data_IF_601304747589
#
_entry.id   IF_601304747589
#
_cell.length_a   1.000
_cell.length_b   1.000
_cell.length_c   1.000
_cell.angle_alpha   90.00
_cell.angle_beta   90.00
_cell.angle_gamma   90.00
#
_symmetry.space_group_name_H-M   'P 1'
#
loop_
_entity.id
_entity.type
_entity.pdbx_description
1 polymer ?
#
# COMPACT_ATOMS: atom_id res chain seq x y z
N UNK A 1 6.97 -11.45 3.32
CA UNK A 1 7.38 -12.32 1.74
C UNK A 1 6.70 -11.42 0.91
N UNK A 2 6.97 -11.19 -0.47
CA UNK A 2 6.59 -10.37 -1.30
C UNK A 2 5.39 -11.24 -1.61
N UNK A 3 4.40 -11.00 -2.65
CA UNK A 3 3.30 -11.87 -3.56
C UNK A 3 4.01 -12.80 -4.00
N UNK A 4 3.21 -14.18 -3.70
CA UNK A 4 3.95 -15.03 -4.12
C UNK A 4 3.22 -15.81 -5.65
N UNK A 5 3.74 -16.59 -6.72
CA UNK A 5 4.21 -17.03 -7.90
C UNK A 5 2.71 -17.00 -8.44
N UNK A 6 1.63 -17.43 -7.67
CA UNK A 6 0.13 -17.18 -8.71
C UNK A 6 -0.16 -15.75 -8.06
N UNK A 7 -0.54 -14.80 -7.27
CA UNK A 7 -0.46 -13.48 -7.22
C UNK A 7 0.52 -12.83 -8.13
N UNK A 8 1.67 -13.32 -8.31
CA UNK A 8 2.14 -12.31 -9.63
C UNK A 8 2.18 -12.38 -10.92
N UNK A 9 1.12 -13.90 -11.31
CA UNK A 9 0.73 -13.91 -12.49
C UNK A 9 -0.97 -13.44 -12.77
N UNK A 10 -1.64 -13.50 -11.36
CA UNK A 10 -2.95 -12.43 -11.48
C UNK A 10 -2.78 -10.87 -11.54
N UNK A 11 -1.61 -10.88 -11.08
CA UNK A 11 -1.20 -9.02 -11.43
C UNK A 11 -1.15 -8.63 -12.84
N UNK A 12 0.07 -9.66 -13.15
CA UNK A 12 0.12 -9.99 -14.45
C UNK A 12 -1.72 -9.46 -15.53
N UNK A 13 -2.56 -10.42 -14.78
CA UNK A 13 -3.57 -10.39 -15.68
C UNK A 13 -4.47 -9.24 -15.24
N UNK A 14 -3.98 -7.94 -14.70
CA UNK A 14 -4.64 -6.82 -13.94
C UNK A 14 -5.84 -7.50 -13.18
N UNK A 15 -5.65 -8.64 -12.48
CA UNK A 15 -6.47 -9.40 -11.62
C UNK A 15 -5.83 -8.72 -10.07
N UNK A 16 -6.65 -8.24 -9.09
CA UNK A 16 -6.26 -7.86 -8.28
C UNK A 16 -7.41 -8.37 -6.91
N UNK A 17 -6.42 -9.06 -5.91
CA UNK A 17 -7.03 -9.77 -4.64
C UNK A 17 -7.36 -9.27 -3.59
N UNK A 18 -7.73 -9.60 -3.15
CA UNK A 18 -8.36 -8.84 -1.49
C UNK A 18 -6.42 -9.01 -0.79
N UNK A 19 -6.19 -10.35 -0.91
CA UNK A 19 -4.61 -10.31 0.03
C UNK A 19 -3.47 -9.50 -0.71
N UNK A 20 -3.52 -9.38 -2.03
CA UNK A 20 -2.59 -8.72 -2.38
C UNK A 20 -2.35 -7.16 -1.99
N UNK A 21 -4.25 -6.71 -1.96
CA UNK A 21 -4.25 -5.33 -0.98
C UNK A 21 -4.23 -5.20 0.19
N UNK A 22 -4.19 -6.36 0.94
CA UNK A 22 -3.60 -6.19 2.29
C UNK A 22 -2.12 -6.25 2.63
N UNK A 23 -1.35 -6.98 1.60
CA UNK A 23 -0.30 -6.59 1.72
C UNK A 23 0.44 -5.23 1.46
N UNK A 24 -0.17 -4.94 0.41
CA UNK A 24 0.37 -3.25 -0.38
C UNK A 24 -0.21 -2.84 0.90
N UNK A 25 -1.01 -2.36 1.66
CA UNK A 25 -1.47 -1.49 2.87
C UNK A 25 -0.46 -1.72 3.82
N UNK A 26 -0.26 -2.88 4.28
CA UNK A 26 1.07 -3.00 5.10
C UNK A 26 1.98 -2.39 5.03
N UNK A 27 2.71 -2.75 3.47
CA UNK A 27 3.95 -1.59 2.76
C UNK A 27 3.44 -0.24 3.29
N UNK A 28 2.44 0.27 2.58
CA UNK A 28 2.32 1.88 2.97
C UNK A 28 2.26 1.93 4.43
N UNK A 29 1.42 1.63 5.35
CA UNK A 29 1.33 1.35 6.96
C UNK A 29 3.21 1.75 7.32
N UNK A 30 4.11 0.41 6.89
CA UNK A 30 5.59 0.73 7.60
C UNK A 30 6.24 2.05 6.97
N UNK A 31 6.25 2.19 5.67
CA UNK A 31 6.73 3.66 5.17
C UNK A 31 6.06 5.22 5.37
N UNK A 32 4.90 4.61 5.72
CA UNK A 32 4.34 6.30 6.17
C UNK A 32 5.41 6.34 7.70
N UNK A 33 5.08 5.25 8.31
CA UNK A 33 5.60 5.35 9.84
C UNK A 33 7.08 5.90 9.81
N UNK A 34 7.85 4.96 8.74
CA UNK A 34 9.27 5.31 8.75
C UNK A 34 9.59 6.23 8.23
N UNK A 35 8.85 6.98 7.38
CA UNK A 35 9.29 8.57 6.85
C UNK A 35 8.79 9.50 8.03
N UNK A 36 7.59 9.37 8.73
CA UNK A 36 7.10 9.98 9.94
C UNK A 36 8.27 9.81 11.01
N UNK A 37 8.82 9.11 11.69
CA UNK A 37 9.71 8.88 12.18
C UNK A 37 11.51 9.86 11.68
N UNK A 38 11.88 9.77 10.42
CA UNK A 38 12.43 10.44 9.90
C UNK A 38 12.50 12.13 9.74
N UNK A 39 11.04 12.09 9.11
CA UNK A 39 10.81 13.62 9.09
C UNK A 39 10.95 13.89 11.12
N UNK A 40 10.55 13.21 11.82
CA UNK A 40 10.74 13.95 13.29
C UNK A 40 12.14 13.86 13.86
N UNK A 41 12.63 12.90 13.08
CA UNK A 41 14.19 12.99 13.66
C UNK A 41 15.03 13.68 12.81
N UNK A 42 15.09 14.16 12.20
CA UNK A 42 15.50 15.11 10.96
C UNK A 42 14.93 16.23 11.19
N UNK A 43 13.87 16.29 11.02
CA UNK A 43 13.40 17.99 10.51
C UNK A 43 13.91 18.78 10.81
N UNK A 44 14.16 19.04 12.25
CA UNK A 44 14.73 20.16 12.71
C UNK A 44 16.47 20.60 11.80
N UNK A 45 17.04 18.80 12.09
CA UNK A 45 18.62 19.36 11.44
C UNK A 45 18.58 19.35 10.26
N UNK A 46 17.65 18.62 9.44
CA UNK A 46 17.62 19.06 7.73
C UNK A 46 16.53 19.76 7.81
N UNK A 47 16.01 20.72 8.48
CA UNK A 47 15.15 22.09 7.63
C UNK A 47 15.36 22.76 6.65
N UNK A 48 14.56 22.41 5.98
CA UNK A 48 14.58 23.34 4.35
C UNK A 48 15.90 22.49 3.76
N UNK A 49 15.79 21.46 4.43
CA UNK A 49 17.01 20.46 3.06
C UNK A 49 16.23 19.82 2.23
N UNK A 50 16.69 19.67 1.03
CA UNK A 50 16.03 18.67 0.18
C UNK A 50 15.68 17.30 0.54
N UNK A 51 16.67 16.21 1.57
CA UNK A 51 16.42 15.42 2.41
C UNK A 51 15.41 15.35 3.37
N UNK A 52 15.35 16.68 4.21
CA UNK A 52 14.58 16.89 5.21
C UNK A 52 12.59 16.89 4.33
N UNK A 53 12.59 17.84 3.37
CA UNK A 53 11.91 17.96 2.67
C UNK A 53 11.15 16.27 1.78
N UNK A 54 11.93 15.73 1.67
CA UNK A 54 12.20 14.47 0.73
C UNK A 54 11.37 13.47 2.09
N UNK A 55 11.29 13.36 3.10
CA UNK A 55 10.87 12.42 4.19
C UNK A 55 9.42 13.02 4.12
N UNK A 56 8.89 14.23 4.06
CA UNK A 56 7.57 14.50 4.39
C UNK A 56 6.96 14.22 3.10
N UNK A 57 7.54 14.98 1.77
CA UNK A 57 7.12 14.47 0.57
C UNK A 57 6.37 12.78 0.53
N UNK A 58 7.50 12.34 0.32
CA UNK A 58 7.56 10.33 0.62
C UNK A 58 6.08 9.87 1.60
N UNK A 59 6.15 10.41 2.51
CA UNK A 59 5.14 10.24 3.70
C UNK A 59 3.90 10.77 2.84
N UNK A 60 3.47 11.78 2.37
CA UNK A 60 2.40 12.20 1.34
C UNK A 60 2.21 10.87 0.52
N UNK A 61 3.19 11.05 0.03
CA UNK A 61 3.02 9.86 -1.44
C UNK A 61 2.40 8.11 -1.21
N UNK A 62 3.07 7.77 0.06
CA UNK A 62 1.93 6.63 0.57
C UNK A 62 0.63 6.46 1.58
N UNK A 63 0.69 8.13 1.88
CA UNK A 63 -0.55 8.04 2.46
C UNK A 63 -1.46 8.07 1.35
N UNK A 64 -1.30 8.90 0.23
CA UNK A 64 -2.34 8.71 -1.16
C UNK A 64 -2.35 7.44 -1.62
N UNK A 65 -1.41 6.96 -1.52
CA UNK A 65 -1.35 5.31 -2.14
C UNK A 65 -2.20 4.38 -1.48
N UNK A 66 -2.24 4.74 -0.15
CA UNK A 66 -2.96 3.85 1.13
C UNK A 66 -4.77 4.06 0.62
N UNK A 67 -5.16 5.43 0.23
CA UNK A 67 -6.09 6.17 0.47
C UNK A 67 -6.51 5.25 -1.09
N UNK A 68 -6.13 5.07 -1.90
CA UNK A 68 -6.52 4.55 -3.18
C UNK A 68 -6.51 2.97 -2.94
N UNK A 69 -5.91 2.54 -2.27
CA UNK A 69 -6.55 0.88 -2.25
C UNK A 69 -7.38 0.91 -1.23
N UNK A 70 -7.91 1.61 -0.05
CA UNK A 70 -8.80 1.82 0.74
C UNK A 70 -10.02 2.07 -0.03
N UNK A 71 -10.14 2.73 -0.91
CA UNK A 71 -11.12 3.52 -1.91
C UNK A 71 -11.53 1.94 -2.49
N UNK A 72 -10.73 1.71 -3.04
CA UNK A 72 -11.42 0.10 -3.93
C UNK A 72 -11.98 -1.15 -2.71
N UNK A 73 -11.43 -1.08 -1.95
CA UNK A 73 -11.68 -1.73 -0.48
C UNK A 73 -12.62 -1.45 0.02
N UNK A 74 -13.25 -0.33 0.53
CA UNK A 74 -14.38 -0.14 1.27
C UNK A 74 -15.91 -0.12 0.04
N UNK A 75 -15.44 -0.54 -1.40
CA UNK A 75 -16.67 -1.00 -2.11
C UNK A 75 -17.24 -2.59 -1.44
N UNK A 76 -16.28 -3.15 -1.03
CA UNK A 76 -16.67 -4.61 -1.24
C UNK A 76 -16.29 -5.15 0.48
N UNK A 77 -15.53 -4.20 1.27
CA UNK A 77 -15.34 -4.81 2.32
C UNK A 77 -15.51 -3.70 3.32
N UNK A 78 -16.03 -4.02 4.83
CA UNK A 78 -15.88 -3.68 5.87
C UNK A 78 -14.96 -3.30 6.40
N UNK A 79 -14.19 -1.44 6.57
CA UNK A 79 -12.97 -0.91 6.57
C UNK A 79 -12.70 -1.49 7.86
N UNK A 80 -12.88 -2.11 8.58
CA UNK A 80 -13.03 -2.21 10.54
C UNK A 80 -12.18 -3.50 10.40
N UNK A 81 -13.25 -4.48 9.32
CA UNK A 81 -12.02 -5.63 9.22
C UNK A 81 -10.95 -5.78 8.01
N UNK A 82 -10.61 -4.75 7.09
CA UNK A 82 -9.51 -4.50 6.41
C UNK A 82 -8.54 -3.81 7.62
N UNK A 83 -8.66 -3.02 8.36
CA UNK A 83 -7.99 -2.26 9.14
C UNK A 83 -7.38 -3.80 10.18
N UNK A 84 -8.60 -4.61 10.51
CA UNK A 84 -7.74 -5.86 11.20
C UNK A 84 -6.61 -6.79 10.77
N UNK A 85 -7.21 -6.94 9.49
CA UNK A 85 -6.54 -8.19 8.84
C UNK A 85 -5.17 -7.57 8.23
N UNK A 86 -4.71 -5.83 8.08
CA UNK A 86 -3.48 -5.29 7.97
C UNK A 86 -2.97 -5.35 9.02
N UNK A 87 -3.51 -5.21 10.42
CA UNK A 87 -2.63 -5.29 11.78
C UNK A 87 -2.10 -6.54 11.97
N UNK A 88 -2.77 -7.63 11.17
CA UNK A 88 -2.65 -8.81 11.86
C UNK A 88 -1.62 -9.57 10.69
N UNK A 89 -1.69 -8.88 9.81
CA UNK A 89 -0.45 -9.41 8.76
C UNK A 89 0.69 -9.24 8.67
N UNK A 90 1.92 -10.37 9.01
CA UNK A 90 2.79 -10.25 8.76
C UNK A 90 3.95 -10.20 7.70
N UNK A 91 3.06 -10.26 6.53
CA UNK A 91 3.75 -10.28 5.39
C UNK A 91 3.30 -8.79 4.77
N UNK A 92 4.24 -8.48 3.40
CA UNK A 92 4.34 -7.11 2.89
C UNK A 92 4.30 -7.27 1.32
N UNK A 93 4.19 -7.00 0.46
CA UNK A 93 4.34 -6.52 -0.50
C UNK A 93 5.54 -5.55 -1.07
N UNK A 94 6.11 -5.65 -2.14
CA UNK A 94 7.21 -4.62 -2.77
C UNK A 94 6.69 -3.49 -2.89
N UNK A 95 7.22 -2.27 -2.84
CA UNK A 95 7.22 -1.19 -3.02
C UNK A 95 6.77 -1.11 -4.65
N UNK A 96 7.36 -1.56 -5.43
CA UNK A 96 7.04 -2.19 -7.11
C UNK A 96 5.10 -2.57 -7.17
N UNK A 97 5.40 -3.57 -6.43
CA UNK A 97 4.28 -4.10 -6.82
C UNK A 97 2.98 -3.08 -6.23
N UNK A 98 3.04 -2.23 -5.00
CA UNK A 98 2.52 -1.53 -4.65
C UNK A 98 1.90 -0.45 -5.66
N UNK A 99 3.44 0.28 -6.04
CA UNK A 99 3.32 0.90 -7.16
C UNK A 99 2.55 0.71 -8.99
N UNK A 100 2.52 -0.28 -8.74
CA UNK A 100 2.06 -1.19 -9.93
C UNK A 100 0.48 -1.11 -10.07
N UNK A 101 0.21 -1.86 -8.45
CA UNK A 101 -1.13 -2.07 -8.10
C UNK A 101 -1.98 -0.98 -8.28
N UNK A 102 -1.54 0.38 -7.38
CA UNK A 102 -1.77 1.80 -7.73
C UNK A 102 -1.98 2.37 -8.95
N UNK A 103 -1.35 2.61 -9.89
CA UNK A 103 -1.44 2.46 -11.14
C UNK A 103 -2.33 1.89 -11.77
N UNK A 104 -2.33 0.80 -11.84
CA UNK A 104 -3.73 -0.08 -12.23
C UNK A 104 -5.22 0.63 -11.80
N UNK A 105 -5.10 0.77 -10.32
CA UNK A 105 -6.60 1.26 -9.90
C UNK A 105 -6.52 2.63 -10.35
N UNK A 106 -5.83 4.06 -10.35
CA UNK A 106 -5.56 5.28 -11.11
C UNK A 106 -6.26 5.17 -13.05
N UNK A 107 -5.64 4.25 -13.66
CA UNK A 107 -6.26 3.99 -14.84
C UNK A 107 -7.44 3.01 -15.18
N UNK A 108 -8.19 2.41 -13.83
CA UNK A 108 -9.34 1.71 -13.62
C UNK A 108 -9.08 0.49 -14.50
N UNK A 109 -7.83 0.42 -15.25
CA UNK A 109 -7.56 -1.53 -15.79
C UNK A 109 -7.59 -2.40 -14.63
N UNK A 110 -8.15 -2.61 -13.78
CA UNK A 110 -8.28 -3.99 -13.47
C UNK A 110 -9.67 -4.85 -12.74
N UNK A 111 -9.31 -5.82 -12.45
CA UNK A 111 -10.36 -6.51 -12.23
C UNK A 111 -10.10 -7.35 -10.62
N UNK A 112 -11.32 -6.86 -9.41
CA UNK A 112 -11.42 -6.91 -8.13
C UNK A 112 -11.86 -8.07 -8.11
N UNK A 113 -10.57 -9.49 -8.20
CA UNK A 113 -11.43 -11.04 -8.15
C UNK A 113 -11.47 -11.46 -6.48
N UNK A 114 -12.67 -12.38 -6.35
CA UNK A 114 -12.97 -12.42 -4.91
C UNK A 114 -12.32 -13.49 -4.53
N UNK A 115 -11.24 -13.21 -3.13
CA UNK A 115 -10.69 -14.85 -2.83
C UNK A 115 -11.98 -15.52 -2.13
N UNK A 116 -11.82 -17.17 -3.43
CA UNK A 116 -12.55 -18.09 -2.57
C UNK A 116 -12.85 -18.04 -1.39
N UNK A 117 -12.14 -17.65 -0.31
CA UNK A 117 -11.63 -17.83 0.91
C UNK A 117 -12.94 -16.93 1.62
N UNK A 118 -14.22 -17.32 1.56
CA UNK A 118 -14.99 -17.44 2.46
C UNK A 118 -16.05 -18.72 3.02
#
# INVERSE_FOLDING_TARGET
MALNKEEKALLKEKKLTYHMMILCLVTCEELINKNAYLSRKWGNYLKNSVEGNSYEYYKQEWMDYREKIRSVLKEKYQMRNVIRDVKGCKDKASQEDVKRIVTLIDDGEYVLVSDSRQ
#
